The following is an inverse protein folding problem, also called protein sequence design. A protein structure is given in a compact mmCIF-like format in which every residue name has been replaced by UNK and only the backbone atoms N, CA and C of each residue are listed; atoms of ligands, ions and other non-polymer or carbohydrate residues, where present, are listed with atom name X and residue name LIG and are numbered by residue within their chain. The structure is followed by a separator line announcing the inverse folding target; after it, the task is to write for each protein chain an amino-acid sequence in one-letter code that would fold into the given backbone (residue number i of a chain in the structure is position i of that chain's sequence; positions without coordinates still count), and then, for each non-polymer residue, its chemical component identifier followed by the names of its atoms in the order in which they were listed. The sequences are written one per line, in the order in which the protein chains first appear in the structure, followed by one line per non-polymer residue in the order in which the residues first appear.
data_IF_331446486018
#
_entry.id   IF_331446486018
#
_cell.length_a   1.000
_cell.length_b   1.000
_cell.length_c   1.000
_cell.angle_alpha   90.00
_cell.angle_beta   90.00
_cell.angle_gamma   90.00
#
_symmetry.space_group_name_H-M   'P 1'
#
loop_
_entity.id
_entity.type
_entity.pdbx_description
1 polymer ?
#
# COMPACT_ATOMS: atom_id res chain seq x y z
N UNK A 1 13.67 6.52 32.29
CA UNK A 1 14.16 7.62 30.84
C UNK A 1 15.24 8.03 31.38
N UNK A 2 16.74 8.23 31.13
CA UNK A 2 17.08 9.36 30.97
C UNK A 2 17.77 10.32 29.68
N UNK A 3 18.38 11.72 29.73
CA UNK A 3 19.18 11.64 28.87
C UNK A 3 20.50 11.42 28.33
N UNK A 4 21.37 11.07 29.46
CA UNK A 4 22.32 9.85 29.37
C UNK A 4 22.09 8.75 28.93
N UNK A 5 20.94 8.20 29.36
CA UNK A 5 21.03 6.17 29.58
C UNK A 5 20.39 6.15 28.72
N UNK A 6 19.48 7.10 28.17
CA UNK A 6 18.41 6.53 27.50
C UNK A 6 16.85 6.08 28.38
N UNK A 7 16.81 4.81 27.55
CA UNK A 7 15.87 4.04 28.64
C UNK A 7 16.32 2.76 29.14
N UNK A 8 16.30 3.14 30.78
CA UNK A 8 17.16 2.11 31.82
C UNK A 8 16.62 0.70 31.92
N UNK A 9 15.57 0.60 31.77
CA UNK A 9 14.31 -0.69 31.91
C UNK A 9 14.34 -1.60 30.74
N UNK A 10 14.78 -1.11 29.41
CA UNK A 10 14.03 -1.62 28.29
C UNK A 10 15.02 -2.80 27.79
N UNK A 11 15.59 -3.29 28.90
CA UNK A 11 16.28 -4.60 28.17
C UNK A 11 16.63 -5.61 29.55
N UNK A 12 15.36 -4.87 30.82
CA UNK A 12 15.12 -5.97 31.52
C UNK A 12 14.21 -6.99 31.81
N UNK A 13 14.45 -8.39 32.04
CA UNK A 13 13.67 -8.76 32.82
C UNK A 13 12.68 -9.68 30.64
N UNK A 14 13.96 -9.68 29.83
CA UNK A 14 13.48 -9.74 28.71
C UNK A 14 13.05 -11.20 28.23
N UNK A 15 12.32 -11.98 27.84
CA UNK A 15 11.92 -13.30 27.17
C UNK A 15 12.82 -13.68 26.05
N UNK A 16 13.86 -14.28 25.96
CA UNK A 16 14.78 -14.39 25.00
C UNK A 16 13.98 -15.85 24.34
N UNK A 17 13.77 -15.15 22.78
CA UNK A 17 13.17 -16.42 21.94
C UNK A 17 14.43 -17.02 21.03
N UNK A 18 15.24 -16.54 21.30
CA UNK A 18 16.35 -16.87 20.49
C UNK A 18 17.16 -18.38 20.87
N UNK A 19 17.27 -18.33 22.83
CA UNK A 19 17.41 -19.35 23.58
C UNK A 19 16.49 -20.71 22.97
N UNK A 20 15.08 -20.58 22.43
CA UNK A 20 14.27 -21.28 21.89
C UNK A 20 13.96 -22.05 20.69
N UNK A 21 13.69 -23.65 20.66
CA UNK A 21 13.47 -24.16 18.86
C UNK A 21 12.44 -23.26 18.69
N UNK A 22 11.69 -22.94 17.16
CA UNK A 22 10.89 -21.97 17.06
C UNK A 22 9.57 -23.51 16.88
N UNK A 23 9.48 -24.71 17.24
CA UNK A 23 8.63 -25.39 17.54
C UNK A 23 7.99 -25.53 19.03
N UNK A 24 9.06 -24.76 19.67
CA UNK A 24 8.77 -24.36 20.86
C UNK A 24 8.18 -22.63 21.43
N UNK A 25 8.52 -21.91 20.43
CA UNK A 25 7.88 -20.50 20.60
C UNK A 25 6.59 -20.81 21.34
N UNK A 26 6.10 -19.32 21.85
CA UNK A 26 4.60 -19.53 22.23
C UNK A 26 3.88 -19.02 20.97
N UNK A 27 2.09 -20.02 21.70
CA UNK A 27 1.17 -20.20 20.80
C UNK A 27 0.90 -18.66 20.89
N UNK A 28 0.50 -17.98 20.01
CA UNK A 28 -0.44 -16.67 19.27
C UNK A 28 -1.24 -16.61 18.29
N UNK A 29 -2.39 -16.09 19.05
CA UNK A 29 -3.69 -15.86 18.47
C UNK A 29 -3.89 -14.40 17.56
N UNK A 30 -3.52 -14.70 16.62
CA UNK A 30 -3.47 -12.76 15.73
C UNK A 30 -4.87 -13.11 15.74
N UNK A 31 -5.79 -11.58 15.71
CA UNK A 31 -7.09 -11.44 15.81
C UNK A 31 -6.75 -9.76 14.83
N UNK A 32 -7.25 -10.52 13.41
CA UNK A 32 -7.51 -9.55 12.81
C UNK A 32 -8.70 -8.93 12.23
N UNK A 33 -9.05 -7.87 11.99
CA UNK A 33 -10.31 -7.00 12.14
C UNK A 33 -9.84 -6.16 11.17
N UNK A 34 -11.48 -6.16 10.06
CA UNK A 34 -11.57 -5.50 8.98
C UNK A 34 -12.88 -4.85 9.14
N UNK A 35 -12.90 -3.64 9.73
CA UNK A 35 -14.09 -2.72 10.05
C UNK A 35 -14.77 -1.67 9.22
N UNK A 36 -14.17 -1.67 8.13
CA UNK A 36 -14.47 -0.50 7.14
C UNK A 36 -13.65 -0.45 5.75
N UNK A 37 -13.89 -0.12 5.01
CA UNK A 37 -13.23 -0.25 3.23
C UNK A 37 -12.26 0.66 3.81
N UNK A 38 -11.08 -0.53 3.53
CA UNK A 38 -9.23 -0.60 3.53
C UNK A 38 -8.57 -0.32 2.53
N UNK A 39 -7.69 0.59 2.42
CA UNK A 39 -6.82 -0.04 0.64
C UNK A 39 -5.88 -0.61 1.12
N UNK A 40 -5.08 -1.51 0.22
CA UNK A 40 -4.24 -2.23 -0.03
C UNK A 40 -4.39 -3.49 0.98
N UNK A 41 -5.77 -4.08 1.59
CA UNK A 41 -5.59 -5.23 2.00
C UNK A 41 -4.94 -6.12 1.58
N UNK A 42 -4.72 -6.95 0.40
CA UNK A 42 -3.95 -7.92 -0.45
C UNK A 42 -2.50 -7.53 0.31
N UNK A 43 -1.92 -6.33 0.06
CA UNK A 43 -0.66 -5.86 0.61
C UNK A 43 -0.30 -6.22 2.19
N UNK A 44 -1.85 -6.28 2.69
CA UNK A 44 -1.64 -6.73 4.64
C UNK A 44 -1.58 -7.99 5.15
N UNK A 45 -2.12 -8.80 3.80
CA UNK A 45 -1.86 -10.17 3.84
C UNK A 45 -0.97 -10.57 3.28
N UNK A 46 0.08 -10.00 2.63
CA UNK A 46 1.23 -10.63 2.00
C UNK A 46 2.32 -9.79 3.07
N UNK A 47 2.41 -8.74 3.51
CA UNK A 47 3.02 -8.55 5.28
C UNK A 47 2.78 -9.63 6.16
N UNK A 48 1.38 -9.99 6.52
CA UNK A 48 0.98 -11.27 7.66
C UNK A 48 2.17 -12.52 7.03
N UNK A 49 1.85 -12.88 5.98
CA UNK A 49 3.18 -14.04 5.65
C UNK A 49 4.69 -13.61 5.56
N UNK A 50 4.95 -12.35 5.49
CA UNK A 50 5.84 -12.20 5.91
C UNK A 50 6.65 -11.81 7.25
N UNK A 51 5.76 -12.03 8.39
CA UNK A 51 6.24 -11.78 9.26
C UNK A 51 7.25 -13.12 10.03
N UNK A 52 8.40 -12.68 10.81
CA UNK A 52 9.25 -13.77 10.81
C UNK A 52 8.35 -14.08 12.31
N UNK A 53 7.72 -15.33 12.23
CA UNK A 53 7.24 -16.07 13.11
C UNK A 53 6.76 -17.35 12.74
N UNK A 54 7.11 -18.32 13.33
CA UNK A 54 6.61 -19.84 12.58
C UNK A 54 5.08 -19.66 12.58
N UNK A 55 4.62 -19.95 11.62
CA UNK A 55 3.24 -19.95 11.06
C UNK A 55 2.34 -21.20 11.95
N UNK A 56 3.21 -22.43 11.98
CA UNK A 56 2.22 -23.30 12.97
C UNK A 56 2.75 -22.98 14.50
N UNK A 57 2.87 -21.93 14.35
CA UNK A 57 2.91 -21.23 15.60
C UNK A 57 1.64 -20.00 15.94
N UNK A 58 1.10 -19.61 14.92
CA UNK A 58 0.11 -18.91 14.85
C UNK A 58 -1.67 -19.57 14.55
N UNK A 59 -2.50 -18.97 15.25
CA UNK A 59 -3.80 -18.95 14.90
C UNK A 59 -4.65 -17.90 14.41
N UNK A 60 -4.98 -17.76 13.45
CA UNK A 60 -5.68 -16.24 12.75
C UNK A 60 -7.36 -16.53 13.13
N UNK A 61 -7.57 -15.13 13.81
CA UNK A 61 -8.82 -14.53 14.16
C UNK A 61 -8.75 -13.35 12.84
N UNK A 62 -10.03 -14.09 11.89
CA UNK A 62 -9.98 -13.05 10.73
C UNK A 62 -11.95 -12.18 11.26
N UNK A 63 -11.95 -11.03 11.50
CA UNK A 63 -13.25 -10.44 11.53
C UNK A 63 -13.44 -9.42 10.53
N UNK A 64 -14.23 -9.75 9.28
CA UNK A 64 -14.37 -8.86 8.00
C UNK A 64 -16.16 -8.38 7.98
N UNK A 65 -16.26 -7.05 8.28
CA UNK A 65 -17.56 -6.28 8.26
C UNK A 65 -17.94 -5.90 6.53
N UNK A 66 -17.01 -6.24 6.21
CA UNK A 66 -16.69 -5.22 4.68
C UNK A 66 -16.90 -6.45 3.50
N UNK A 67 -17.96 -6.83 2.61
CA UNK A 67 -18.23 -7.49 1.60
C UNK A 67 -17.68 -7.66 0.44
N UNK A 68 -16.48 -5.80 0.21
CA UNK A 68 -15.86 -5.62 -0.63
C UNK A 68 -14.62 -6.31 -0.58
N UNK A 69 -14.35 -7.07 0.72
CA UNK A 69 -12.95 -7.23 1.12
C UNK A 69 -13.00 -9.00 1.29
N UNK A 70 -14.03 -9.66 1.31
CA UNK A 70 -14.67 -10.89 1.02
C UNK A 70 -13.54 -11.84 0.10
N UNK A 71 -13.62 -10.92 -1.04
CA UNK A 71 -12.74 -12.01 -1.55
C UNK A 71 -11.38 -12.12 -1.50
N UNK A 72 -10.79 -10.73 -1.00
CA UNK A 72 -9.59 -11.13 -0.75
C UNK A 72 -9.34 -11.73 0.53
N UNK A 73 -10.05 -11.73 1.96
CA UNK A 73 -9.38 -12.86 3.00
C UNK A 73 -10.14 -14.28 2.53
N UNK A 74 -10.72 -14.47 1.24
CA UNK A 74 -11.19 -15.88 1.10
C UNK A 74 -10.08 -16.54 -0.03
N UNK A 75 -8.97 -15.30 -0.91
CA UNK A 75 -8.18 -16.12 -1.56
C UNK A 75 -6.74 -16.44 -0.78
N UNK A 76 -7.11 -15.44 0.14
CA UNK A 76 -5.68 -15.93 1.26
C UNK A 76 -5.76 -16.80 2.37
N UNK A 77 -7.13 -17.23 3.05
CA UNK A 77 -7.78 -18.30 3.27
C UNK A 77 -7.02 -19.26 2.96
N UNK A 78 -7.53 -19.79 1.59
CA UNK A 78 -7.36 -20.83 0.39
C UNK A 78 -6.18 -21.03 -0.08
N UNK A 79 -5.01 -19.90 -0.18
CA UNK A 79 -3.88 -19.83 -0.48
C UNK A 79 -2.78 -20.51 0.35
N UNK A 80 -3.33 -19.79 1.29
CA UNK A 80 -2.00 -19.55 2.76
C UNK A 80 -2.48 -20.45 4.20
N UNK A 81 -4.15 -20.37 4.44
CA UNK A 81 -4.53 -20.81 5.91
C UNK A 81 -4.03 -21.79 5.90
N UNK A 82 -3.42 -22.84 5.61
CA UNK A 82 -3.12 -24.36 5.75
C UNK A 82 -1.47 -24.11 6.60
N UNK A 83 -0.79 -23.37 6.91
CA UNK A 83 0.76 -22.44 6.65
C UNK A 83 0.21 -22.45 8.40
N UNK A 84 -0.53 -21.62 8.84
CA UNK A 84 -1.44 -21.52 10.03
C UNK A 84 -1.79 -22.86 11.05
N UNK A 85 -1.42 -22.75 12.38
CA UNK A 85 -2.07 -24.38 13.21
C UNK A 85 -3.50 -23.91 12.97
N UNK A 86 -3.88 -22.96 12.67
CA UNK A 86 -5.24 -22.97 12.51
C UNK A 86 -6.51 -21.66 12.41
N UNK A 87 -7.48 -21.45 11.70
CA UNK A 87 -7.78 -20.12 11.73
C UNK A 87 -9.92 -20.29 11.59
N UNK A 88 -9.39 -19.33 12.06
CA UNK A 88 -11.13 -18.69 12.53
C UNK A 88 -11.81 -17.39 11.33
N UNK A 89 -12.81 -17.25 10.26
CA UNK A 89 -13.03 -16.21 9.61
C UNK A 89 -14.43 -16.24 10.19
N UNK A 90 -15.06 -14.70 10.42
CA UNK A 90 -16.29 -14.61 10.55
C UNK A 90 -16.58 -13.28 9.19
N UNK A 91 -17.53 -13.31 8.79
CA UNK A 91 -17.87 -12.55 7.39
C UNK A 91 -19.04 -12.05 7.51
N UNK A 92 -19.50 -10.97 6.65
CA UNK A 92 -19.96 -10.01 6.84
C UNK A 92 -21.63 -10.40 7.28
N UNK A 93 -21.67 -11.71 6.61
CA UNK A 93 -22.99 -12.38 6.68
C UNK A 93 -23.66 -12.42 8.31
N UNK A 94 -22.00 -12.71 9.08
CA UNK A 94 -22.68 -12.74 10.52
C UNK A 94 -23.03 -11.39 11.44
N UNK A 95 -24.20 -11.13 11.77
CA UNK A 95 -24.94 -10.07 12.47
C UNK A 95 -23.93 -9.94 13.77
N UNK A 96 -22.28 -9.34 13.67
CA UNK A 96 -21.65 -9.15 14.99
C UNK A 96 -21.60 -7.41 14.64
N UNK A 97 -21.33 -7.13 15.78
CA UNK A 97 -20.45 -5.38 15.96
C UNK A 97 -19.13 -5.62 16.49
N UNK A 98 -18.96 -4.19 15.95
CA UNK A 98 -16.89 -3.97 16.40
C UNK A 98 -16.50 -4.48 18.16
N UNK A 99 -17.02 -4.07 18.81
CA UNK A 99 -17.22 -4.87 20.23
C UNK A 99 -17.01 -6.27 20.58
N UNK A 100 -18.03 -6.95 19.71
CA UNK A 100 -18.07 -8.33 20.18
C UNK A 100 -17.92 -8.85 19.18
N UNK A 101 -16.90 -8.48 18.42
CA UNK A 101 -16.07 -8.88 17.37
C UNK A 101 -14.73 -9.42 18.30
N UNK A 102 -13.87 -8.50 18.78
CA UNK A 102 -13.04 -8.05 19.51
C UNK A 102 -13.19 -9.01 20.84
N UNK A 103 -14.31 -8.94 21.62
CA UNK A 103 -14.84 -9.85 22.83
C UNK A 103 -14.76 -10.89 22.22
N UNK A 104 -15.00 -11.44 21.46
CA UNK A 104 -15.15 -12.98 21.01
C UNK A 104 -13.45 -13.32 20.57
N UNK A 105 -13.00 -12.33 19.67
CA UNK A 105 -11.16 -13.05 19.55
C UNK A 105 -10.45 -12.97 20.95
N UNK A 106 -10.43 -11.99 21.50
CA UNK A 106 -9.98 -12.32 23.27
C UNK A 106 -10.28 -13.35 23.94
N UNK A 107 -11.66 -14.10 24.18
CA UNK A 107 -11.94 -15.17 24.84
C UNK A 107 -12.14 -16.30 23.75
N UNK A 108 -11.54 -16.64 22.05
CA UNK A 108 -10.88 -17.62 22.24
C UNK A 108 -9.46 -17.98 22.85
N UNK A 109 -9.18 -16.63 22.85
CA UNK A 109 -7.43 -16.73 23.38
C UNK A 109 -7.55 -17.29 25.02
N UNK A 110 -8.46 -16.51 25.20
CA UNK A 110 -8.56 -16.68 26.86
C UNK A 110 -8.93 -18.31 27.20
N UNK A 111 -9.85 -18.82 26.87
CA UNK A 111 -10.59 -20.37 26.74
C UNK A 111 -9.37 -21.37 26.21
N UNK A 112 -8.66 -20.98 25.31
CA UNK A 112 -7.50 -21.45 25.55
C UNK A 112 -6.43 -22.16 25.78
N UNK A 113 -5.88 -22.97 26.73
CA UNK A 113 -4.87 -22.85 27.53
C UNK A 113 -3.94 -23.08 26.94
N UNK A 114 -3.66 -23.38 25.58
CA UNK A 114 -2.45 -23.26 24.56
C UNK A 114 -1.96 -22.03 24.38
N UNK A 115 -2.87 -21.49 24.59
CA UNK A 115 -2.49 -19.74 24.12
C UNK A 115 -1.86 -19.04 24.66
N UNK A 116 -0.67 -18.56 24.49
CA UNK A 116 0.44 -17.56 25.55
C UNK A 116 0.04 -16.21 25.16
N UNK A 117 0.03 -15.87 23.88
CA UNK A 117 -0.14 -14.66 23.63
C UNK A 117 -1.81 -14.21 22.54
N UNK A 118 -2.06 -12.90 22.70
CA UNK A 118 -3.32 -12.40 21.86
C UNK A 118 -2.77 -11.02 20.92
N UNK A 119 -2.70 -11.57 19.78
CA UNK A 119 -2.07 -9.85 19.16
C UNK A 119 -3.31 -9.22 18.18
N UNK A 120 -3.44 -8.59 18.42
CA UNK A 120 -4.63 -7.45 18.00
C UNK A 120 -3.88 -7.17 17.07
N UNK A 121 -4.42 -7.17 15.93
CA UNK A 121 -3.90 -6.24 14.39
C UNK A 121 -4.85 -5.54 13.45
N UNK A 122 -5.04 -4.08 13.74
CA UNK A 122 -6.32 -3.73 12.46
C UNK A 122 -5.99 -4.05 11.05
N UNK A 123 -6.86 -3.50 10.31
CA UNK A 123 -6.20 -3.83 8.83
C UNK A 123 -5.81 -2.62 8.47
N UNK A 124 -6.01 -1.41 8.40
CA UNK A 124 -4.71 -0.50 8.59
C UNK A 124 -3.64 -0.17 8.54
N UNK A 125 -3.03 -1.29 9.87
CA UNK A 125 -1.93 -1.27 9.95
C UNK A 125 -0.51 -2.08 8.81
N UNK A 126 0.17 -0.84 8.72
CA UNK A 126 1.36 -1.53 7.90
C UNK A 126 2.43 -1.90 8.82
N UNK A 127 2.63 -3.32 8.72
CA UNK A 127 3.89 -3.67 9.48
C UNK A 127 4.64 -3.74 8.68
N UNK A 128 5.32 -3.18 8.56
CA UNK A 128 6.85 -2.94 8.03
C UNK A 128 7.89 -3.96 8.58
N UNK A 129 7.99 -4.02 9.82
CA UNK A 129 9.08 -4.79 10.52
C UNK A 129 8.32 -5.89 10.85
N UNK A 130 9.17 -7.18 9.90
CA UNK A 130 8.63 -8.61 9.64
C UNK A 130 9.29 -9.10 11.27
N UNK A 131 10.68 -8.56 12.00
CA UNK A 131 10.35 -9.18 13.42
C UNK A 131 9.29 -8.38 14.73
N UNK A 132 8.59 -7.77 14.13
CA UNK A 132 7.68 -7.03 15.45
C UNK A 132 6.70 -7.77 16.39
N UNK A 133 6.82 -9.16 15.60
CA UNK A 133 5.77 -9.79 17.04
C UNK A 133 7.17 -10.98 17.77
N UNK A 134 7.84 -11.21 17.53
CA UNK A 134 9.45 -11.61 18.14
C UNK A 134 9.50 -10.39 19.49
N UNK A 135 9.82 -9.23 18.75
CA UNK A 135 10.13 -8.19 19.55
C UNK A 135 9.33 -7.90 20.93
N UNK A 136 7.90 -7.68 20.33
CA UNK A 136 6.84 -7.66 21.38
C UNK A 136 7.07 -8.77 22.65
N UNK A 137 7.20 -10.14 22.20
CA UNK A 137 7.05 -11.01 22.93
C UNK A 137 8.18 -11.28 23.97
N UNK A 138 9.45 -10.63 23.28
CA UNK A 138 10.91 -10.78 23.64
C UNK A 138 10.70 -9.63 25.00
N UNK A 139 9.74 -8.40 24.98
CA UNK A 139 9.64 -7.81 26.11
C UNK A 139 9.03 -8.38 27.11
N UNK A 140 8.56 -9.07 27.19
CA UNK A 140 7.50 -9.67 28.55
C UNK A 140 7.11 -8.83 29.11
N UNK A 141 6.51 -8.18 28.60
CA UNK A 141 5.10 -7.04 29.37
C UNK A 141 3.70 -7.64 29.54
N UNK A 142 2.65 -7.44 30.08
CA UNK A 142 1.42 -7.64 30.32
C UNK A 142 0.50 -7.34 28.76
N UNK A 143 0.93 -5.93 28.62
CA UNK A 143 0.26 -5.25 27.42
C UNK A 143 1.22 -4.23 26.16
N UNK A 144 1.34 -4.67 25.26
CA UNK A 144 2.93 -3.81 24.61
C UNK A 144 2.17 -3.67 23.24
N UNK A 145 2.12 -2.38 22.64
CA UNK A 145 1.93 -1.64 21.27
C UNK A 145 3.49 -1.89 20.85
N UNK A 146 3.74 -1.97 19.65
CA UNK A 146 4.71 -1.18 18.30
C UNK A 146 3.74 -0.04 17.98
N UNK A 147 4.96 1.71 18.68
CA UNK A 147 3.97 3.12 18.21
C UNK A 147 4.10 2.59 16.27
N UNK A 148 3.48 2.87 16.16
CA UNK A 148 3.38 3.36 14.46
C UNK A 148 2.53 4.80 14.22
N UNK A 149 2.88 5.28 13.61
CA UNK A 149 2.13 6.48 13.10
C UNK A 149 1.40 6.74 11.83
N UNK A 150 0.66 7.86 11.42
CA UNK A 150 0.28 8.00 10.14
C UNK A 150 1.56 8.83 9.77
N UNK A 151 2.05 8.44 8.47
CA UNK A 151 3.03 9.18 7.83
C UNK A 151 2.67 10.94 7.76
N UNK A 152 4.18 11.56 7.70
CA UNK A 152 3.75 13.08 8.03
C UNK A 152 3.17 13.27 8.94
N UNK A 153 2.58 12.90 10.02
CA UNK A 153 2.14 13.42 11.14
C UNK A 153 1.95 12.64 12.51
N UNK A 154 2.03 13.33 13.48
CA UNK A 154 1.62 13.43 14.87
C UNK A 154 1.02 12.11 15.78
N UNK A 155 -0.37 11.72 14.79
CA UNK A 155 -0.98 10.32 15.01
C UNK A 155 -0.48 9.52 15.28
N UNK A 156 -0.96 9.07 16.58
CA UNK A 156 -0.39 7.63 16.18
C UNK A 156 -1.36 6.68 17.28
N UNK A 157 -1.01 5.31 17.62
CA UNK A 157 -1.46 4.56 18.00
C UNK A 157 -1.89 4.20 19.11
N UNK A 158 -1.44 5.09 20.09
CA UNK A 158 -1.21 5.53 21.57
C UNK A 158 -1.79 7.09 22.29
N UNK A 159 -2.52 7.21 22.99
CA UNK A 159 -2.31 8.49 23.96
C UNK A 159 -1.03 8.51 25.04
N UNK A 160 -0.97 9.66 25.52
CA UNK A 160 0.43 10.10 26.47
C UNK A 160 -0.14 10.19 27.72
N UNK A 161 -1.37 10.82 27.31
CA UNK A 161 -2.65 11.56 28.74
C UNK A 161 -3.75 11.24 28.08
N UNK A 162 -4.30 11.79 29.19
CA UNK A 162 -6.13 11.69 29.33
C UNK A 162 -6.51 12.94 29.78
N UNK A 163 -7.73 13.44 29.06
CA UNK A 163 -8.55 14.72 29.98
C UNK A 163 -8.80 14.32 31.18
N UNK A 164 -9.72 15.27 32.17
CA UNK A 164 -10.56 14.64 33.58
C UNK A 164 -11.46 13.70 32.83
N UNK A 165 -12.14 13.99 31.75
CA UNK A 165 -13.05 13.19 31.19
C UNK A 165 -12.73 11.70 30.71
N UNK A 166 -11.68 11.44 30.78
CA UNK A 166 -10.89 10.63 30.09
C UNK A 166 -10.93 10.46 28.64
N UNK A 167 -10.91 11.17 27.76
CA UNK A 167 -10.41 11.35 26.17
C UNK A 167 -8.83 11.91 26.00
N UNK A 168 -8.74 11.87 24.87
CA UNK A 168 -7.43 12.85 24.70
C UNK A 168 -7.14 13.67 25.12
N UNK A 169 -5.82 13.73 25.47
CA UNK A 169 -4.90 14.49 26.33
C UNK A 169 -3.70 14.49 25.56
N UNK A 170 -3.07 15.56 24.85
CA UNK A 170 -1.59 15.42 24.70
C UNK A 170 -0.75 15.52 25.85
N UNK A 171 0.30 14.32 26.28
CA UNK A 171 1.27 14.26 27.18
C UNK A 171 2.21 15.38 26.73
N UNK A 172 3.30 16.12 27.74
CA UNK A 172 4.42 16.78 27.87
C UNK A 172 5.69 16.37 26.59
N UNK A 173 5.77 14.78 26.79
CA UNK A 173 6.88 14.17 26.28
C UNK A 173 6.12 13.57 25.10
N UNK A 174 4.47 13.63 24.27
CA UNK A 174 4.00 12.69 23.09
C UNK A 174 5.22 13.19 21.95
N UNK A 175 5.08 14.52 21.58
CA UNK A 175 6.21 14.90 20.58
C UNK A 175 7.53 13.83 20.19
N UNK A 176 8.03 14.25 21.81
CA UNK A 176 9.48 13.48 21.82
C UNK A 176 9.32 11.97 21.51
N UNK A 177 8.37 11.43 22.01
CA UNK A 177 8.05 10.16 22.00
C UNK A 177 7.83 9.75 20.51
N UNK A 178 6.97 10.07 19.82
CA UNK A 178 6.60 10.01 18.72
C UNK A 178 7.67 10.25 17.42
N UNK A 179 8.20 11.81 17.23
CA UNK A 179 9.48 11.85 16.67
C UNK A 179 11.08 11.14 16.74
N UNK A 180 11.10 10.17 17.74
CA UNK A 180 12.27 9.17 18.10
C UNK A 180 13.13 9.95 18.85
N UNK A 181 12.83 11.07 19.69
CA UNK A 181 13.79 12.35 20.41
C UNK A 181 14.19 11.43 21.40
N UNK A 182 12.90 10.64 21.92
CA UNK A 182 12.63 9.49 23.23
C UNK A 182 12.54 8.50 22.85
N UNK A 183 13.49 7.15 23.02
CA UNK A 183 13.34 6.14 22.70
C UNK A 183 13.55 5.28 23.76
N UNK A 184 12.23 4.35 23.68
CA UNK A 184 11.52 3.25 25.05
C UNK A 184 10.70 2.58 25.01
N UNK A 185 10.61 2.51 26.16
CA UNK A 185 8.97 1.26 26.52
C UNK A 185 8.68 2.14 27.56
N UNK A 186 7.22 3.02 27.05
CA UNK A 186 6.50 3.74 28.03
C UNK A 186 5.41 3.33 28.53
N UNK A 187 5.14 3.39 29.51
CA UNK A 187 3.72 3.36 30.00
C UNK A 187 2.45 4.26 29.88
N UNK A 188 1.39 3.68 29.46
CA UNK A 188 0.59 4.99 28.64
C UNK A 188 -0.84 4.17 28.84
N UNK A 189 -1.57 5.62 28.76
CA UNK A 189 -2.90 5.17 29.28
C UNK A 189 -4.19 4.66 28.23
N UNK A 190 -3.55 4.42 27.01
CA UNK A 190 -3.82 4.64 25.55
C UNK A 190 -3.34 3.82 24.66
N UNK A 191 -4.02 2.69 24.08
CA UNK A 191 -3.46 1.96 22.91
C UNK A 191 -4.30 1.31 22.01
N UNK A 192 -3.99 1.23 20.42
CA UNK A 192 -4.97 1.17 19.88
C UNK A 192 -4.40 0.81 18.55
N UNK A 193 -4.98 -0.22 17.62
CA UNK A 193 -4.82 -1.34 16.12
C UNK A 193 -3.83 -2.02 16.29
N UNK A 194 -2.34 -1.90 16.82
CA UNK A 194 -1.82 -3.55 16.98
C UNK A 194 -1.89 -3.39 18.39
N UNK A 195 -1.74 -4.20 19.03
CA UNK A 195 -0.99 -4.52 20.25
C UNK A 195 -0.83 -6.48 20.54
N UNK A 196 0.46 -6.46 21.58
CA UNK A 196 -0.32 -8.05 22.24
C UNK A 196 -0.50 -8.00 23.33
N UNK A 197 -0.89 -8.80 23.63
CA UNK A 197 -1.58 -9.21 25.45
C UNK A 197 -1.38 -10.74 25.54
N UNK A 198 -0.59 -10.89 26.97
CA UNK A 198 -0.27 -12.09 27.39
C UNK A 198 -1.53 -12.79 27.91
N UNK A 199 -1.74 -13.68 27.47
CA UNK A 199 -3.10 -14.67 27.91
C UNK A 199 -3.07 -14.76 28.95
N UNK A 200 -1.65 -14.59 29.97
CA UNK A 200 -2.12 -14.93 30.99
C UNK A 200 -2.99 -13.91 32.05
N UNK A 201 -2.88 -12.63 31.66
CA UNK A 201 -3.13 -11.29 32.08
C UNK A 201 -5.28 -11.21 31.70
N UNK A 202 -5.47 -11.78 30.45
CA UNK A 202 -7.01 -12.51 30.17
C UNK A 202 -8.03 -13.39 30.86
N UNK A 203 -6.48 -14.22 31.89
CA UNK A 203 -7.39 -15.12 32.48
C UNK A 203 -7.13 -14.97 34.03
N UNK A 204 -6.01 -14.08 34.73
CA UNK A 204 -5.79 -13.51 35.71
C UNK A 204 -6.86 -12.45 36.00
N UNK A 205 -6.87 -11.54 35.20
CA UNK A 205 -7.12 -10.27 35.62
C UNK A 205 -8.11 -9.55 34.87
N UNK A 206 -8.12 -10.04 33.55
CA UNK A 206 -9.51 -9.55 32.43
C UNK A 206 -10.11 -10.22 32.58
N UNK A 207 -10.97 -11.19 33.43
CA UNK A 207 -11.94 -12.15 33.60
C UNK A 207 -13.09 -11.65 32.84
N UNK A 208 -13.89 -10.59 32.42
CA UNK A 208 -14.65 -10.07 32.20
C UNK A 208 -14.81 -10.82 30.62
N UNK A 209 -15.81 -10.74 30.11
CA UNK A 209 -16.43 -11.31 28.63
C UNK A 209 -16.17 -10.06 27.85
N UNK A 210 -17.04 -8.96 27.87
CA UNK A 210 -16.96 -7.47 27.96
C UNK A 210 -15.88 -6.43 27.77
N UNK A 211 -14.99 -6.65 27.19
CA UNK A 211 -13.84 -5.43 27.61
C UNK A 211 -14.01 -4.59 26.56
N UNK A 212 -14.57 -4.64 25.01
CA UNK A 212 -14.51 -3.41 24.36
C UNK A 212 -15.90 -2.55 24.23
N UNK A 213 -17.44 -3.32 25.07
CA UNK A 213 -18.48 -2.84 25.08
C UNK A 213 -18.25 -1.36 25.85
N UNK A 214 -19.29 -0.52 25.67
CA UNK A 214 -19.24 0.80 26.43
C UNK A 214 -20.19 1.69 26.01
N UNK A 215 -21.08 2.19 26.99
CA UNK A 215 -21.94 2.49 26.49
C UNK A 215 -22.35 4.21 25.95
N UNK A 216 -20.42 4.82 26.45
CA UNK A 216 -20.50 6.23 26.11
C UNK A 216 -18.57 6.27 25.75
N UNK A 217 -18.05 5.29 25.74
CA UNK A 217 -16.82 5.18 24.63
C UNK A 217 -17.09 4.41 23.72
N UNK A 218 -15.83 4.94 22.96
CA UNK A 218 -15.48 3.76 21.98
C UNK A 218 -15.02 2.68 22.12
N UNK A 219 -14.55 1.61 21.58
CA UNK A 219 -14.60 0.44 21.56
C UNK A 219 -12.72 -0.16 22.67
N UNK A 220 -12.30 0.84 21.94
CA UNK A 220 -10.78 0.97 22.46
C UNK A 220 -10.36 1.57 23.50
N UNK A 221 -11.34 2.71 23.43
CA UNK A 221 -11.13 3.94 24.33
C UNK A 221 -11.88 2.56 25.88
N UNK A 222 -12.76 1.83 25.22
CA UNK A 222 -13.48 0.94 26.51
C UNK A 222 -12.73 -0.03 27.34
N UNK A 223 -11.79 -0.57 25.86
CA UNK A 223 -10.48 -1.65 26.47
C UNK A 223 -9.74 -1.00 27.41
N UNK A 224 -8.99 -0.27 27.04
CA UNK A 224 -7.78 0.78 27.53
C UNK A 224 -8.85 1.20 28.78
N UNK A 225 -10.01 1.44 28.63
CA UNK A 225 -10.28 1.93 30.48
C UNK A 225 -10.70 0.51 31.50
N UNK A 226 -11.00 -0.36 30.73
CA UNK A 226 -11.35 -1.64 31.47
C UNK A 226 -9.99 -2.11 32.29
N UNK A 227 -8.75 -2.06 31.59
CA UNK A 227 -7.07 -2.63 31.88
C UNK A 227 -7.32 -1.28 33.13
N UNK A 228 -7.39 -0.04 32.28
CA UNK A 228 -6.79 0.59 33.77
C UNK A 228 -7.21 0.52 35.05
N UNK A 229 -8.85 0.06 35.07
CA UNK A 229 -9.37 -0.18 36.22
C UNK A 229 -9.12 -1.63 36.94
N UNK A 230 -8.47 -2.32 36.47
CA UNK A 230 -7.67 -3.08 36.91
C UNK A 230 -6.51 -3.19 37.58
N UNK A 231 -5.58 -1.87 37.15
CA UNK A 231 -4.16 -1.47 37.78
C UNK A 231 -3.18 -2.09 36.76
N UNK A 232 -4.03 -2.59 35.53
CA UNK A 232 -2.82 -2.86 34.31
C UNK A 232 -1.97 -2.24 33.46
N UNK A 233 -0.81 -2.24 33.33
CA UNK A 233 -0.24 -0.93 32.19
C UNK A 233 -0.46 -1.47 31.46
N UNK A 234 -0.68 -0.47 30.17
CA UNK A 234 -0.33 -0.88 28.88
C UNK A 234 0.97 -0.13 28.45
N UNK A 235 1.51 -0.66 27.55
CA UNK A 235 2.68 -0.19 27.07
C UNK A 235 2.94 0.20 25.77
N UNK A 236 3.50 0.95 25.35
CA UNK A 236 3.95 1.34 23.63
C UNK A 236 5.82 1.32 23.83
N UNK A 237 5.94 0.87 22.73
CA UNK A 237 7.77 1.23 22.50
C UNK A 237 7.83 1.48 21.25
N UNK A 238 8.75 2.19 20.94
CA UNK A 238 9.61 2.90 19.68
C UNK A 238 10.88 3.03 19.56
N UNK A 239 11.51 1.65 20.42
CA UNK A 239 12.77 1.12 20.49
C UNK A 239 13.37 0.82 19.00
N UNK A 240 12.45 0.51 18.15
CA UNK A 240 12.80 0.10 16.67
C UNK A 240 11.56 0.78 15.81
N UNK A 241 11.73 0.85 14.71
CA UNK A 241 10.61 1.41 13.30
C UNK A 241 9.69 0.10 13.21
N UNK A 242 8.77 0.16 13.69
CA UNK A 242 7.85 -1.00 13.25
C UNK A 242 6.78 -0.72 12.20
N UNK A 243 6.93 0.50 11.52
CA UNK A 243 5.95 0.30 10.81
C UNK A 243 4.88 2.20 10.73
N UNK A 244 3.45 2.14 9.99
CA UNK A 244 2.91 2.64 9.95
C UNK A 244 1.17 2.38 9.88
N UNK A 245 0.69 3.38 9.73
CA UNK A 245 -1.30 3.08 9.65
C UNK A 245 -1.20 4.30 8.08
N UNK A 246 -2.50 3.22 7.80
CA UNK A 246 -3.26 3.78 6.48
C UNK A 246 -4.27 4.45 6.94
N UNK A 247 -4.30 6.23 6.05
CA UNK A 247 -5.40 6.74 5.74
C UNK A 247 -6.42 6.07 4.99
N UNK A 248 -7.46 5.54 5.99
CA UNK A 248 -9.01 5.33 5.90
C UNK A 248 -9.74 6.28 4.65
N UNK A 249 -9.34 7.30 5.26
CA UNK A 249 -10.63 8.91 4.83
C UNK A 249 -10.58 8.42 3.19
N UNK A 250 -12.26 8.70 2.97
CA UNK A 250 -12.49 9.04 1.93
C UNK A 250 -11.94 7.31 0.72
N UNK A 251 -11.73 6.63 1.25
CA UNK A 251 -11.04 5.35 0.10
C UNK A 251 -12.54 5.14 -0.14
N UNK A 252 -12.78 4.66 -1.82
CA UNK A 252 -13.96 4.20 -2.25
C UNK A 252 -13.66 3.10 -2.69
N UNK A 253 -14.60 2.42 -2.96
CA UNK A 253 -14.84 0.64 -3.23
C UNK A 253 -15.63 1.06 -5.25
N UNK A 254 -15.44 1.93 -6.00
CA UNK A 254 -16.80 2.04 -7.02
C UNK A 254 -15.77 1.60 -8.58
N UNK A 255 -14.05 1.02 -8.19
CA UNK A 255 -13.39 0.66 -9.05
C UNK A 255 -12.85 -0.69 -9.13
N UNK A 256 -12.43 -1.18 -10.12
CA UNK A 256 -12.00 -2.70 -10.16
C UNK A 256 -10.81 -2.88 -9.35
N UNK A 257 -9.90 -1.75 -9.60
CA UNK A 257 -8.84 -2.15 -8.73
C UNK A 257 -8.49 -0.23 -7.79
N UNK A 258 -8.94 0.02 -7.09
CA UNK A 258 -9.49 1.29 -5.93
C UNK A 258 -8.54 1.71 -5.36
N UNK A 259 -7.18 0.86 -5.33
CA UNK A 259 -5.78 1.46 -4.86
C UNK A 259 -4.96 2.13 -5.62
N UNK A 260 -5.58 2.09 -7.02
CA UNK A 260 -5.06 3.06 -8.16
C UNK A 260 -5.11 4.64 -7.56
N UNK A 261 -6.43 4.68 -7.27
CA UNK A 261 -6.85 6.05 -6.63
C UNK A 261 -6.12 6.13 -5.89
N UNK A 262 -5.25 5.70 -4.50
CA UNK A 262 -4.56 6.18 -3.07
C UNK A 262 -3.32 6.69 -3.25
N UNK A 263 -3.42 7.47 -4.32
CA UNK A 263 -1.60 7.94 -4.44
C UNK A 263 -1.66 9.19 -3.92
N UNK A 264 -3.04 9.91 -3.21
CA UNK A 264 -2.98 11.21 -2.57
C UNK A 264 -3.29 10.89 -1.17
N UNK A 265 -4.05 9.87 -0.79
CA UNK A 265 -4.03 9.63 0.93
C UNK A 265 -2.89 8.72 1.49
N UNK A 266 -2.56 7.68 0.63
CA UNK A 266 -1.33 7.06 1.16
C UNK A 266 -0.19 6.53 0.21
N UNK A 267 0.79 8.09 0.04
CA UNK A 267 1.47 8.17 -1.50
C UNK A 267 2.86 6.86 -1.15
N UNK A 268 3.09 6.76 0.63
CA UNK A 268 4.06 6.06 0.29
C UNK A 268 3.83 4.81 -0.14
N UNK A 269 2.15 4.11 0.64
CA UNK A 269 1.76 2.42 0.54
C UNK A 269 1.79 2.55 -1.13
N UNK A 270 1.11 3.44 -2.02
CA UNK A 270 0.78 3.60 -3.18
C UNK A 270 1.70 3.00 -4.06
N UNK A 271 3.53 4.43 -3.23
CA UNK A 271 4.50 3.87 -4.37
C UNK A 271 5.26 2.50 -4.18
N UNK A 272 4.73 1.98 -2.93
CA UNK A 272 5.63 1.03 -2.71
C UNK A 272 5.05 -0.43 -3.61
N UNK A 273 3.45 -0.19 -3.56
CA UNK A 273 2.67 -1.13 -4.89
C UNK A 273 2.85 -0.74 -6.08
N UNK A 274 3.14 0.02 -6.77
CA UNK A 274 2.48 0.38 -8.07
C UNK A 274 4.31 1.47 -8.68
N UNK A 275 5.08 2.05 -7.72
CA UNK A 275 6.48 2.11 -8.38
C UNK A 275 7.17 1.25 -8.26
N UNK A 276 8.05 1.00 -9.77
CA UNK A 276 8.94 0.16 -10.29
C UNK A 276 10.15 0.35 -8.78
N UNK A 277 10.74 -1.16 -7.96
CA UNK A 277 11.45 -1.12 -6.95
C UNK A 277 12.99 -0.28 -7.27
N UNK A 278 13.24 -0.29 -8.73
CA UNK A 278 14.55 0.21 -9.14
C UNK A 278 13.89 1.56 -9.41
N UNK A 279 13.08 2.07 -9.34
CA UNK A 279 13.32 3.54 -9.99
C UNK A 279 14.11 4.78 -8.99
N UNK A 280 13.59 4.29 -7.43
CA UNK A 280 14.78 5.20 -6.41
C UNK A 280 15.72 5.16 -6.67
N UNK A 281 16.65 3.94 -7.28
CA UNK A 281 18.05 3.98 -7.51
C UNK A 281 18.11 3.90 -8.90
N UNK A 282 17.23 4.06 -9.78
CA UNK A 282 17.80 4.35 -11.04
C UNK A 282 18.94 5.02 -11.71
N UNK A 283 19.32 6.46 -10.99
CA UNK A 283 19.92 7.19 -10.86
C UNK A 283 21.64 7.05 -10.45
N UNK A 284 21.35 6.14 -9.19
CA UNK A 284 22.27 5.77 -8.74
C UNK A 284 23.18 4.68 -9.04
N UNK A 285 22.56 3.82 -9.66
CA UNK A 285 22.75 2.61 -10.20
C UNK A 285 22.74 2.56 -11.54
N UNK A 286 22.57 4.00 -12.21
CA UNK A 286 23.25 3.98 -13.59
C UNK A 286 21.87 3.29 -14.67
N UNK A 287 20.47 3.07 -14.40
CA UNK A 287 19.36 2.26 -14.85
C UNK A 287 18.27 2.62 -16.15
N UNK A 288 19.41 4.38 -16.30
CA UNK A 288 18.49 5.30 -17.24
C UNK A 288 19.32 4.65 -18.38
N UNK A 289 18.42 4.26 -19.42
CA UNK A 289 19.11 4.16 -21.03
C UNK A 289 19.11 5.14 -22.22
N UNK A 290 19.60 5.44 -23.06
CA UNK A 290 19.58 6.15 -23.67
C UNK A 290 19.69 5.71 -25.25
N UNK A 291 18.02 4.84 -25.21
CA UNK A 291 18.25 3.87 -26.69
C UNK A 291 18.70 4.58 -27.99
N UNK A 292 18.21 5.68 -28.31
CA UNK A 292 17.80 6.45 -29.46
C UNK A 292 18.31 8.11 -29.19
N UNK A 293 19.28 9.08 -29.92
CA UNK A 293 19.33 10.55 -29.90
C UNK A 293 18.27 11.07 -28.83
N UNK A 294 18.60 11.67 -27.61
CA UNK A 294 17.86 12.75 -26.99
C UNK A 294 15.84 11.47 -26.66
N UNK A 295 16.26 10.35 -26.40
CA UNK A 295 15.25 9.23 -26.11
C UNK A 295 15.98 8.50 -24.92
N UNK A 296 15.08 8.90 -23.38
CA UNK A 296 15.11 8.72 -22.27
C UNK A 296 14.91 6.97 -22.07
N UNK A 297 15.22 6.19 -21.20
CA UNK A 297 14.15 4.97 -21.04
C UNK A 297 14.63 4.68 -19.59
N UNK A 298 13.21 4.31 -18.94
CA UNK A 298 13.81 3.75 -17.24
C UNK A 298 12.11 3.89 -16.78
N UNK A 299 13.01 2.28 -15.98
CA UNK A 299 11.91 2.21 -15.35
C UNK A 299 10.95 2.67 -14.05
N UNK A 300 9.46 2.28 -14.50
CA UNK A 300 8.84 3.67 -13.73
C UNK A 300 7.63 2.58 -12.68
N UNK A 301 6.80 1.93 -13.54
CA UNK A 301 5.87 0.97 -12.61
C UNK A 301 6.27 -0.56 -12.53
N UNK A 302 5.49 -0.99 -11.30
CA UNK A 302 5.63 -2.50 -11.46
C UNK A 302 4.95 -3.13 -11.96
N UNK A 303 5.09 -4.63 -12.20
CA UNK A 303 4.02 -5.03 -12.67
C UNK A 303 2.49 -5.33 -12.76
N UNK A 304 2.37 -5.07 -11.10
CA UNK A 304 0.84 -5.00 -10.98
C UNK A 304 0.20 -3.65 -11.47
N UNK A 305 1.26 -2.46 -11.05
CA UNK A 305 0.43 -1.29 -11.72
C UNK A 305 0.45 -1.11 -13.25
N UNK A 306 1.11 -2.08 -14.05
CA UNK A 306 0.80 -2.49 -15.28
C UNK A 306 -0.61 -3.31 -15.65
N UNK A 307 -0.77 -4.10 -14.81
CA UNK A 307 -1.49 -5.27 -15.09
C UNK A 307 -3.02 -4.24 -14.55
N UNK A 308 -2.89 -4.05 -13.10
CA UNK A 308 -4.18 -3.04 -12.96
C UNK A 308 -4.79 -2.15 -13.70
N UNK A 309 -3.69 -1.23 -14.51
CA UNK A 309 -4.41 -0.53 -15.64
C UNK A 309 -4.83 -0.90 -16.43
N UNK A 310 -4.05 -1.88 -17.04
CA UNK A 310 -4.86 -2.66 -18.40
C UNK A 310 -6.37 -3.18 -18.10
N UNK A 311 -6.78 -3.61 -16.73
CA UNK A 311 -7.62 -4.27 -16.42
C UNK A 311 -8.36 -3.61 -16.13
N UNK A 312 -8.23 -2.28 -15.37
CA UNK A 312 -9.39 -1.31 -15.57
C UNK A 312 -9.81 -0.56 -16.40
N UNK A 313 -8.77 0.11 -17.70
CA UNK A 313 -9.30 -0.04 -18.84
C UNK A 313 -9.90 -1.11 -19.44
N UNK A 314 -9.88 -2.20 -19.73
CA UNK A 314 -10.59 -3.01 -20.14
C UNK A 314 -11.96 -3.41 -19.66
N UNK A 315 -11.75 -3.27 -17.79
CA UNK A 315 -13.26 -3.03 -17.58
C UNK A 315 -14.09 -1.68 -17.76
N UNK A 316 -13.23 -0.50 -18.06
CA UNK A 316 -14.40 0.03 -18.83
C UNK A 316 -15.02 0.01 -19.57
N UNK A 317 -14.23 -0.36 -21.14
CA UNK A 317 -14.05 -1.04 -22.03
C UNK A 317 -14.75 -0.41 -22.98
N UNK A 318 -14.90 1.37 -22.69
CA UNK A 318 -15.15 2.36 -24.21
C UNK A 318 -14.66 2.37 -24.87
N UNK A 319 -13.27 1.96 -25.65
CA UNK A 319 -12.61 2.17 -26.51
C UNK A 319 -13.12 2.97 -27.52
N UNK A 320 -11.93 4.11 -28.36
CA UNK A 320 -12.31 5.14 -29.02
C UNK A 320 -12.64 3.93 -30.62
N UNK A 321 -12.96 4.97 -31.42
CA UNK A 321 -12.56 4.13 -32.48
C UNK A 321 -11.69 4.21 -33.87
N UNK A 322 -10.79 4.95 -33.15
CA UNK A 322 -9.34 5.12 -34.10
C UNK A 322 -9.89 6.25 -35.31
N UNK A 323 -10.72 7.36 -35.27
CA UNK A 323 -11.04 7.76 -36.27
C UNK A 323 -11.01 9.28 -35.80
N UNK A 324 -10.60 10.05 -36.38
CA UNK A 324 -9.84 11.62 -36.53
C UNK A 324 -11.19 12.53 -35.58
N UNK A 325 -12.47 12.07 -35.57
CA UNK A 325 -13.74 12.79 -34.84
C UNK A 325 -14.03 12.26 -33.38
N UNK A 326 -13.86 12.67 -32.46
CA UNK A 326 -13.93 11.84 -31.04
C UNK A 326 -14.36 13.24 -30.14
N UNK A 327 -15.56 12.99 -29.79
CA UNK A 327 -16.85 13.77 -29.37
C UNK A 327 -15.91 13.84 -27.48
N UNK A 328 -15.27 12.57 -27.67
CA UNK A 328 -15.19 12.42 -25.78
C UNK A 328 -13.96 13.16 -25.78
N UNK A 329 -13.22 13.97 -25.90
CA UNK A 329 -11.90 14.82 -25.90
C UNK A 329 -12.07 16.17 -26.34
N UNK A 330 -11.76 17.24 -25.86
CA UNK A 330 -11.51 18.51 -25.93
C UNK A 330 -11.37 19.00 -27.45
N UNK A 331 -12.72 19.39 -27.31
CA UNK A 331 -12.28 20.01 -29.70
C UNK A 331 -12.17 19.09 -30.46
N UNK A 332 -12.83 18.00 -30.14
CA UNK A 332 -13.86 16.94 -30.79
C UNK A 332 -13.13 16.28 -32.11
N UNK A 333 -11.61 16.90 -32.08
CA UNK A 333 -10.54 16.35 -33.39
C UNK A 333 -9.07 15.63 -32.80
N UNK A 334 -8.82 14.53 -33.62
CA UNK A 334 -7.59 13.76 -33.50
C UNK A 334 -6.81 13.98 -34.56
N UNK A 335 -5.59 14.90 -34.39
CA UNK A 335 -4.99 14.59 -35.93
C UNK A 335 -4.64 13.15 -36.08
N UNK A 336 -3.90 12.68 -35.23
CA UNK A 336 -3.49 11.11 -36.03
C UNK A 336 -4.18 9.91 -34.25
N UNK A 337 -5.29 9.90 -35.08
CA UNK A 337 -6.35 9.18 -34.08
C UNK A 337 -5.45 7.60 -34.09
N UNK A 338 -5.76 7.22 -32.42
CA UNK A 338 -5.75 6.00 -31.71
C UNK A 338 -6.67 5.54 -31.12
N UNK A 339 -6.87 3.78 -30.92
CA UNK A 339 -7.56 2.94 -29.92
C UNK A 339 -7.56 3.47 -28.65
N UNK A 340 -8.27 3.73 -28.04
CA UNK A 340 -7.99 4.51 -26.45
C UNK A 340 -8.75 5.08 -25.47
N UNK A 341 -8.65 5.25 -24.44
CA UNK A 341 -9.40 5.45 -22.91
C UNK A 341 -8.39 6.31 -22.67
N UNK A 342 -9.04 7.56 -22.28
CA UNK A 342 -8.10 8.79 -21.53
C UNK A 342 -8.29 8.68 -20.40
N UNK A 343 -7.51 9.15 -19.59
CA UNK A 343 -7.60 8.98 -18.00
C UNK A 343 -8.74 9.72 -16.79
N UNK A 344 -9.13 10.97 -18.19
CA UNK A 344 -10.64 11.46 -17.19
C UNK A 344 -11.64 10.79 -17.51
N UNK A 345 -12.17 9.72 -18.34
CA UNK A 345 -13.03 9.32 -18.49
C UNK A 345 -13.15 8.24 -17.76
N UNK A 346 -12.16 7.54 -17.15
CA UNK A 346 -12.24 6.75 -16.06
C UNK A 346 -11.66 7.69 -14.80
N UNK A 347 -12.01 8.74 -14.69
CA UNK A 347 -11.72 9.85 -13.59
C UNK A 347 -10.39 9.46 -12.82
N UNK A 348 -9.36 9.26 -13.63
CA UNK A 348 -7.91 8.87 -12.96
C UNK A 348 -7.04 9.79 -13.70
N UNK A 349 -7.52 10.99 -13.61
CA UNK A 349 -6.61 12.33 -14.54
C UNK A 349 -5.88 13.11 -12.78
N UNK A 350 -6.53 13.30 -12.10
CA UNK A 350 -5.69 13.63 -11.08
C UNK A 350 -4.75 13.34 -10.58
N UNK A 351 -5.32 11.88 -10.19
CA UNK A 351 -4.15 10.74 -9.60
C UNK A 351 -2.92 10.52 -10.80
N UNK A 352 -3.23 10.56 -11.99
CA UNK A 352 -2.58 10.45 -12.96
C UNK A 352 -1.49 11.55 -13.17
N UNK A 353 -2.11 12.81 -12.88
CA UNK A 353 -1.35 14.25 -12.94
C UNK A 353 -0.19 14.18 -11.76
N UNK A 354 -0.84 13.92 -10.26
CA UNK A 354 0.16 13.37 -9.23
C UNK A 354 1.30 12.50 -9.76
N UNK A 355 0.52 11.37 -10.34
CA UNK A 355 1.77 10.71 -10.72
C UNK A 355 2.98 11.36 -11.49
N UNK A 356 3.01 12.08 -12.81
CA UNK A 356 3.62 12.33 -13.53
C UNK A 356 4.44 13.75 -12.69
N UNK A 357 3.99 14.37 -11.60
CA UNK A 357 4.50 14.97 -10.55
C UNK A 357 5.72 14.64 -9.97
N UNK A 358 4.90 13.47 -9.09
CA UNK A 358 5.94 13.05 -8.07
C UNK A 358 7.32 12.01 -8.96
N UNK A 359 7.13 11.76 -10.04
CA UNK A 359 7.50 10.52 -10.22
C UNK A 359 8.43 10.76 -11.64
N UNK A 360 7.47 11.59 -12.71
CA UNK A 360 8.60 12.13 -13.67
C UNK A 360 9.39 12.87 -14.07
N UNK A 361 8.49 14.22 -13.72
CA UNK A 361 9.29 15.54 -13.27
C UNK A 361 10.65 15.53 -13.24
N UNK A 362 10.86 14.87 -11.68
CA UNK A 362 12.22 14.73 -11.42
C UNK A 362 13.40 14.36 -11.91
N UNK A 363 12.64 13.18 -13.14
CA UNK A 363 13.54 12.20 -14.05
C UNK A 363 13.63 13.11 -15.23
N UNK A 364 12.64 13.92 -15.53
CA UNK A 364 12.68 15.02 -16.66
C UNK A 364 13.95 16.04 -16.82
N UNK A 365 13.51 16.61 -15.53
CA UNK A 365 14.78 17.74 -14.96
C UNK A 365 16.00 17.42 -14.82
N UNK A 366 16.10 16.45 -14.25
CA UNK A 366 17.82 15.19 -14.35
C UNK A 366 18.35 15.16 -15.76
N UNK A 367 17.74 14.45 -16.74
CA UNK A 367 17.70 14.14 -17.76
C UNK A 367 17.95 15.45 -18.60
N UNK A 368 17.13 16.10 -18.63
CA UNK A 368 17.21 17.45 -19.50
C UNK A 368 17.60 18.88 -18.85
N UNK A 369 18.86 18.97 -18.04
CA UNK A 369 19.41 20.03 -17.17
C UNK A 369 18.53 21.42 -17.83
N UNK A 370 18.52 22.21 -16.31
CA UNK A 370 17.75 23.42 -17.57
C UNK A 370 15.87 23.33 -18.01
N UNK A 371 15.78 22.29 -17.87
CA UNK A 371 14.43 22.01 -18.33
C UNK A 371 13.67 22.54 -17.03
N UNK A 372 12.06 23.01 -16.77
CA UNK A 372 11.67 22.64 -15.37
C UNK A 372 9.97 22.52 -15.67
N UNK A 373 9.74 21.63 -15.09
CA UNK A 373 8.33 21.82 -15.72
C UNK A 373 7.24 21.34 -14.49
N UNK A 374 5.95 21.59 -14.72
CA UNK A 374 4.67 21.17 -13.77
C UNK A 374 4.15 20.20 -14.14
N UNK A 375 4.44 19.06 -14.85
CA UNK A 375 3.65 18.13 -15.39
C UNK A 375 2.19 18.58 -15.63
N UNK A 376 2.56 19.70 -16.70
CA UNK A 376 0.80 19.72 -17.49
C UNK A 376 0.23 19.17 -18.64
N UNK A 377 -0.58 18.65 -18.51
CA UNK A 377 -0.99 17.81 -19.46
C UNK A 377 -2.72 18.03 -20.20
N UNK A 378 -2.95 18.28 -21.17
CA UNK A 378 -4.09 17.64 -21.97
C UNK A 378 -4.49 16.90 -22.39
N UNK A 379 -3.36 15.88 -22.80
CA UNK A 379 -3.85 14.21 -23.04
C UNK A 379 -3.04 13.40 -22.29
N UNK A 380 -3.57 12.36 -21.64
CA UNK A 380 -3.17 11.29 -21.31
C UNK A 380 -4.20 10.38 -21.56
N UNK A 381 -3.67 8.69 -21.86
CA UNK A 381 -4.40 7.78 -22.07
C UNK A 381 -3.77 6.63 -22.51
N UNK A 382 -4.51 5.43 -22.13
CA UNK A 382 -4.25 4.03 -22.77
C UNK A 382 -4.29 3.72 -24.37
N UNK A 383 -3.62 3.45 -24.76
CA UNK A 383 -3.51 2.89 -26.19
C UNK A 383 -3.28 1.54 -26.15
N UNK A 384 -4.60 1.04 -27.43
CA UNK A 384 -4.49 -0.66 -27.33
C UNK A 384 -4.33 -0.77 -29.09
N UNK A 385 -3.03 -1.64 -29.24
CA UNK A 385 -2.73 -2.02 -30.55
C UNK A 385 -3.44 -3.45 -30.98
N UNK A 386 -3.78 -4.08 -31.59
CA UNK A 386 -4.05 -5.11 -32.12
C UNK A 386 -4.11 -5.65 -34.00
N UNK A 387 -4.14 -6.76 -34.54
CA UNK A 387 -3.65 -6.99 -35.57
C UNK A 387 -5.10 -6.66 -35.98
N UNK A 388 -5.93 -6.90 -35.94
CA UNK A 388 -7.53 -6.73 -36.34
C UNK A 388 -7.69 -5.01 -36.14
N UNK A 389 -7.85 -4.59 -35.31
CA UNK A 389 -8.02 -3.23 -34.75
C UNK A 389 -7.05 -2.09 -35.63
N UNK A 390 -6.52 -1.48 -34.64
CA UNK A 390 -5.79 -0.78 -35.02
C UNK A 390 -4.01 -1.13 -34.90
N UNK A 391 -3.09 -1.75 -35.81
CA UNK A 391 -1.95 -2.20 -35.44
C UNK A 391 -1.05 -1.35 -35.19
N UNK A 392 -1.16 -0.45 -35.91
CA UNK A 392 0.26 0.70 -36.06
C UNK A 392 -0.37 1.68 -35.90
N UNK A 393 0.66 2.88 -35.65
CA UNK A 393 0.30 4.14 -35.89
C UNK A 393 1.71 4.93 -36.68
N UNK A 394 0.82 6.30 -37.63
CA UNK A 394 1.33 6.67 -38.71
C UNK A 394 2.56 7.55 -38.13
N UNK A 395 3.82 7.79 -39.25
CA UNK A 395 4.48 8.83 -38.80
C UNK A 395 3.99 10.34 -38.50
N UNK A 396 4.00 10.91 -37.15
CA UNK A 396 3.43 12.28 -36.44
C UNK A 396 4.62 12.62 -35.74
N UNK A 397 3.90 14.16 -35.42
CA UNK A 397 5.15 14.45 -34.04
C UNK A 397 3.73 14.79 -33.14
N UNK A 398 4.02 15.23 -31.49
CA UNK A 398 3.19 14.77 -30.74
C UNK A 398 2.56 16.29 -30.21
N UNK A 399 1.38 16.71 -29.98
CA UNK A 399 1.17 18.05 -29.20
C UNK A 399 1.80 18.19 -27.99
N UNK A 400 3.21 17.93 -27.56
CA UNK A 400 3.88 18.28 -26.33
C UNK A 400 5.44 18.83 -26.50
N UNK A 401 5.84 19.37 -25.80
CA UNK A 401 6.86 19.81 -25.29
C UNK A 401 8.19 18.08 -25.09
N UNK A 402 7.50 17.54 -24.42
CA UNK A 402 7.87 16.06 -24.16
C UNK A 402 7.03 14.63 -24.04
N UNK A 403 7.04 13.81 -24.52
CA UNK A 403 6.33 12.48 -24.26
C UNK A 403 6.65 11.46 -23.50
N UNK A 404 5.67 10.98 -23.00
CA UNK A 404 6.25 10.21 -22.29
C UNK A 404 5.33 8.72 -22.43
N UNK A 405 5.54 7.50 -22.57
CA UNK A 405 5.51 6.32 -23.96
C UNK A 405 5.54 4.94 -22.53
N UNK A 406 4.82 4.41 -21.89
CA UNK A 406 5.11 3.57 -20.90
C UNK A 406 4.45 2.30 -21.53
N UNK A 407 5.41 1.06 -21.11
CA UNK A 407 5.02 -0.33 -22.05
C UNK A 407 3.81 -0.74 -20.86
N UNK A 408 2.65 -1.29 -20.92
CA UNK A 408 1.69 -1.87 -19.82
C UNK A 408 1.80 -3.31 -19.82
N UNK A 409 2.59 -4.11 -20.86
CA UNK A 409 2.30 -5.13 -21.17
C UNK A 409 3.76 -6.02 -22.18
N UNK A 410 3.92 -6.97 -22.01
CA UNK A 410 5.28 -7.88 -22.51
C UNK A 410 5.49 -8.31 -23.82
N UNK A 411 6.36 -7.43 -24.92
CA UNK A 411 6.90 -8.15 -26.24
C UNK A 411 6.83 -9.52 -25.96
N UNK A 412 6.46 -10.50 -26.76
CA UNK A 412 7.27 -12.09 -26.83
C UNK A 412 6.04 -12.95 -26.45
N UNK A 413 5.33 -12.46 -25.10
CA UNK A 413 4.41 -13.38 -24.47
C UNK A 413 3.06 -12.67 -24.92
N UNK A 414 2.54 -11.20 -24.80
CA UNK A 414 1.04 -10.91 -24.96
C UNK A 414 0.97 -10.30 -26.26
N UNK A 415 2.07 -10.02 -26.66
CA UNK A 415 1.96 -9.56 -28.36
C UNK A 415 3.31 -10.20 -29.12
N UNK A 416 3.68 -10.00 -30.55
CA UNK A 416 4.66 -9.78 -31.19
C UNK A 416 4.54 -8.30 -32.21
N UNK A 417 5.59 -8.28 -32.52
CA UNK A 417 5.95 -6.83 -33.58
C UNK A 417 5.68 -5.60 -32.39
N UNK A 418 5.12 -4.40 -33.05
CA UNK A 418 5.26 -3.80 -32.10
C UNK A 418 6.18 -2.43 -31.79
N UNK A 419 6.47 -1.66 -31.16
CA UNK A 419 7.69 -0.86 -30.56
C UNK A 419 7.64 0.85 -31.46
N UNK A 420 8.72 1.78 -30.94
CA UNK A 420 8.66 2.80 -31.42
C UNK A 420 9.60 3.32 -32.64
N UNK A 421 9.50 4.01 -33.68
CA UNK A 421 10.54 4.18 -34.32
C UNK A 421 10.95 5.62 -34.75
N UNK A 422 11.93 6.32 -34.44
CA UNK A 422 12.25 7.62 -34.65
C UNK A 422 12.91 7.57 -36.21
N UNK A 423 12.12 8.31 -37.19
CA UNK A 423 12.67 8.62 -38.19
C UNK A 423 13.95 8.92 -38.71
N UNK A 424 14.22 10.22 -38.21
CA UNK A 424 15.21 11.09 -38.03
C UNK A 424 16.23 10.35 -37.69
N UNK A 425 16.67 9.95 -37.15
CA UNK A 425 17.77 9.14 -36.67
C UNK A 425 17.61 7.50 -36.94
N UNK A 426 16.53 6.87 -37.99
CA UNK A 426 16.34 5.32 -37.96
C UNK A 426 16.56 4.33 -37.11
N UNK A 427 16.17 5.22 -35.77
CA UNK A 427 16.44 4.39 -34.88
C UNK A 427 15.20 3.63 -34.20
N UNK A 428 15.30 2.44 -33.71
CA UNK A 428 13.65 2.23 -33.30
C UNK A 428 13.77 0.80 -32.10
N UNK A 429 12.91 1.48 -30.95
CA UNK A 429 12.82 0.52 -29.93
C UNK A 429 11.62 -0.59 -29.84
N UNK A 430 11.96 -1.71 -30.29
CA UNK A 430 11.21 -2.77 -30.68
C UNK A 430 10.84 -4.05 -29.56
N UNK A 431 11.67 -3.76 -28.58
CA UNK A 431 11.40 -5.08 -27.63
C UNK A 431 11.11 -3.84 -26.11
N UNK A 432 9.68 -3.14 -25.98
CA UNK A 432 9.54 -2.35 -24.81
C UNK A 432 9.65 -3.34 -23.41
N UNK A 433 9.67 -3.11 -22.49
CA UNK A 433 10.50 -3.03 -21.72
C UNK A 433 8.76 -3.08 -20.34
N UNK A 434 8.14 -4.15 -19.82
CA UNK A 434 6.58 -3.45 -19.12
C UNK A 434 7.36 -3.01 -17.92
N UNK A 435 6.44 -2.11 -18.07
CA UNK A 435 6.87 -0.86 -16.43
C UNK A 435 7.76 0.31 -16.65
N UNK A 436 8.48 -0.21 -17.90
CA UNK A 436 9.71 1.17 -18.48
C UNK A 436 8.45 2.40 -19.18
N UNK A 437 9.26 3.38 -18.87
CA UNK A 437 8.91 4.50 -19.77
C UNK A 437 9.82 4.90 -20.91
N UNK A 438 9.69 5.46 -21.72
CA UNK A 438 10.22 6.38 -23.26
C UNK A 438 10.17 7.30 -22.61
N UNK A 439 10.73 8.48 -22.71
CA UNK A 439 10.69 10.02 -22.54
C UNK A 439 11.47 10.49 -23.84
N UNK A 440 10.90 11.78 -24.51
CA UNK A 440 11.23 11.94 -25.74
C UNK A 440 10.88 13.47 -26.39
N UNK A 441 11.44 14.58 -26.56
CA UNK A 441 10.75 16.03 -26.93
C UNK A 441 9.36 15.35 -28.18
N UNK A 442 8.54 16.25 -28.04
CA UNK A 442 7.26 15.85 -28.62
C UNK A 442 7.74 16.30 -30.24
N UNK A 443 7.78 17.71 -30.27
CA UNK A 443 7.93 18.36 -31.38
C UNK A 443 9.63 18.69 -32.23
N UNK A 444 9.08 19.60 -33.23
CA UNK A 444 10.65 19.48 -34.02
C UNK A 444 11.19 18.44 -34.50
N UNK A 445 11.94 17.47 -33.69
CA UNK A 445 13.01 16.69 -33.70
C UNK A 445 12.82 15.33 -33.81
N UNK A 446 11.76 14.74 -33.39
CA UNK A 446 11.50 13.29 -33.12
C UNK A 446 10.24 12.68 -33.88
N UNK A 447 9.97 13.11 -35.03
CA UNK A 447 8.83 12.46 -35.96
C UNK A 447 9.20 10.96 -36.04
N UNK A 448 8.12 10.38 -35.25
CA UNK A 448 8.01 8.90 -34.74
C UNK A 448 6.79 8.19 -35.74
N UNK A 449 6.89 7.13 -35.13
CA UNK A 449 6.06 6.16 -36.10
C UNK A 449 5.70 4.58 -35.01
N UNK A 450 4.76 4.35 -34.71
CA UNK A 450 4.21 3.28 -34.10
C UNK A 450 4.00 2.06 -34.75
N UNK A 451 5.32 0.96 -34.54
CA UNK A 451 5.22 0.12 -35.47
C UNK A 451 4.51 -1.02 -35.80
N UNK A 452 3.87 -1.83 -36.17
CA UNK A 452 2.74 -2.71 -36.14
C UNK A 452 2.74 -3.67 -35.32
N UNK A 453 2.09 -4.33 -34.36
CA UNK A 453 1.45 -5.30 -33.47
C UNK A 453 0.96 -6.36 -34.80
N UNK A 454 1.82 -7.61 -34.48
CA UNK A 454 1.45 -8.62 -35.84
C UNK A 454 0.57 -9.63 -35.29
N UNK A 455 0.59 -9.82 -33.75
CA UNK A 455 -0.08 -10.84 -32.89
C UNK A 455 -0.04 -10.14 -31.53
N UNK A 456 -1.66 -10.87 -30.96
CA UNK A 456 -1.58 -10.48 -29.80
C UNK A 456 -2.30 -8.92 -29.56
N UNK A 457 -2.42 -8.81 -27.87
CA UNK A 457 -2.44 -7.50 -27.72
C UNK A 457 -1.61 -6.49 -27.15
N UNK A 458 -1.30 -5.09 -27.36
CA UNK A 458 -0.21 -3.82 -26.84
C UNK A 458 -0.60 -3.14 -26.33
N UNK A 459 -0.51 -2.88 -25.16
CA UNK A 459 -1.17 -1.51 -24.52
C UNK A 459 0.18 -0.59 -24.08
N UNK A 460 0.23 0.66 -23.89
CA UNK A 460 1.07 1.68 -23.43
C UNK A 460 0.13 2.81 -22.76
N UNK A 461 0.51 3.35 -22.11
CA UNK A 461 -0.05 4.93 -21.62
C UNK A 461 0.78 5.91 -22.40
N UNK A 462 0.01 6.66 -22.40
CA UNK A 462 0.70 7.79 -23.55
C UNK A 462 0.26 9.33 -22.79
N UNK A 463 1.44 9.93 -22.20
CA UNK A 463 1.41 11.10 -21.92
C UNK A 463 2.04 12.71 -22.89
N UNK A 464 1.28 13.38 -23.03
CA UNK A 464 1.60 14.54 -23.54
C UNK A 464 1.71 15.76 -22.96
N UNK A 465 2.87 16.05 -22.16
CA UNK A 465 3.66 17.10 -21.21
C UNK A 465 3.94 18.05 -21.71
N UNK A 466 3.51 19.40 -21.22
CA UNK A 466 3.63 20.73 -21.72
C UNK A 466 3.40 21.11 -22.79
N UNK A 467 1.97 21.28 -23.10
CA UNK A 467 1.85 20.97 -24.69
C UNK A 467 2.13 22.40 -25.10
#
# INVERSE_FOLDING_TARGET
WSFEDGCTMCHENLRSLSALKESEFPLVVIGIFIQQPTPFVSVFFERLLKLQYPKNRLRLFIYNQEPHHEGQVSSFLQDHGSLYQDFKSVGPEEEMDAPASRDLAFDLCRKDKDCDYFFNLDIEVVLQNENTLKILIEQNLPIIAPMITRSGRLWSNFWGALSADGYYARSEDYVDIVQGRRVGVWNVPYVSSVYLVEAGVLRSDLKQYQLFSSSSLDPDMAFCHNVRSQGIFMFVTNMDTFGRILSTENYRTEHLHNDLWQIFENQQDWQDRYIHENYTRMMTDKLVENPCPDVYWFPIFTDVACDHMVEEMEHFGKWSGGGNVDTRIQGGYENVPTIDIHMNQINFEKEWHKFLLEYIAPVTEKMFPGYYTKAHFELAFVVRYKPDEQPFLRPHHDASTFTINIALNQVGIDYKGGGCRFLRYDCSIQAPRKGWALMHPGRLTHYHEGLPTTAGTRYIAVSFVDP
#
